data_IF_182390049282
#
_entry.id   IF_182390049282
#
_cell.length_a   1.000
_cell.length_b   1.000
_cell.length_c   1.000
_cell.angle_alpha   90.00
_cell.angle_beta   90.00
_cell.angle_gamma   90.00
#
_symmetry.space_group_name_H-M   'P 1'
#
loop_
_entity.id
_entity.type
_entity.pdbx_description
1 polymer ?
#
# COMPACT_ATOMS: atom_id res chain seq x y z
N UNK A 1 3.96 18.86 37.89
CA UNK A 1 2.54 18.82 37.39
C UNK A 1 2.77 16.64 37.14
N UNK A 2 2.35 16.49 37.61
CA UNK A 2 1.94 14.47 38.10
C UNK A 2 2.44 14.07 36.96
N UNK A 3 3.96 13.35 36.80
CA UNK A 3 4.55 12.68 35.58
C UNK A 3 3.64 11.21 36.02
N UNK A 4 2.96 11.16 37.01
CA UNK A 4 2.26 9.70 37.56
C UNK A 4 1.38 8.46 37.28
N UNK A 5 0.56 9.08 36.46
CA UNK A 5 -0.81 8.53 36.40
C UNK A 5 -1.02 8.35 35.09
N UNK A 6 -0.05 8.61 34.04
CA UNK A 6 -0.61 8.44 32.62
C UNK A 6 -0.82 6.52 32.34
N UNK A 7 -2.36 6.48 32.02
CA UNK A 7 -2.03 4.82 31.19
C UNK A 7 -1.51 5.05 29.97
N UNK A 8 -1.38 3.44 29.24
CA UNK A 8 -0.55 3.29 28.37
C UNK A 8 -1.71 3.53 27.35
N UNK A 9 -1.09 4.36 26.20
CA UNK A 9 -2.31 4.47 24.92
C UNK A 9 -2.93 3.23 24.66
N UNK A 10 -4.46 3.47 23.87
CA UNK A 10 -5.04 1.90 24.12
C UNK A 10 -4.97 1.89 22.36
N UNK A 11 -4.33 1.19 22.01
CA UNK A 11 -4.18 0.85 20.34
C UNK A 11 -5.94 0.40 19.93
N UNK A 12 -5.93 0.73 18.46
CA UNK A 12 -7.49 -0.04 17.90
C UNK A 12 -7.50 -1.41 17.90
N UNK A 13 -8.68 -1.96 17.99
CA UNK A 13 -8.97 -3.82 18.59
C UNK A 13 -8.68 -4.14 17.01
N UNK A 14 -7.79 -5.54 16.93
CA UNK A 14 -7.86 -5.71 16.01
C UNK A 14 -8.38 -6.05 14.98
N UNK A 15 -10.12 -6.34 15.70
CA UNK A 15 -11.16 -6.41 14.38
C UNK A 15 -11.07 -5.54 13.65
N UNK A 16 -10.74 -3.75 14.13
CA UNK A 16 -10.85 -2.35 13.27
C UNK A 16 -9.58 -2.09 12.64
N UNK A 17 -8.78 -2.67 13.46
CA UNK A 17 -6.90 -1.95 12.33
C UNK A 17 -7.23 -2.79 11.12
N UNK A 18 -6.92 -1.53 10.64
CA UNK A 18 -6.59 -1.62 9.12
C UNK A 18 -4.61 -1.69 8.73
N UNK A 19 -4.56 -1.79 9.75
CA UNK A 19 -3.00 -2.17 9.87
C UNK A 19 -1.84 -0.54 9.20
N UNK A 20 -2.82 0.29 8.59
CA UNK A 20 -2.43 1.65 8.11
C UNK A 20 -1.19 2.05 8.38
N UNK A 21 -0.59 1.71 9.79
CA UNK A 21 0.77 2.35 10.18
C UNK A 21 0.98 3.49 10.59
N UNK A 22 -0.10 4.54 11.07
CA UNK A 22 -0.08 5.72 11.62
C UNK A 22 0.48 5.97 13.08
N UNK A 23 0.03 4.79 13.42
CA UNK A 23 0.37 4.88 15.15
C UNK A 23 2.24 4.55 15.50
N UNK A 24 2.35 3.80 14.13
CA UNK A 24 3.21 3.25 14.36
C UNK A 24 4.66 4.52 13.85
N UNK A 25 4.69 5.01 12.53
CA UNK A 25 4.66 6.24 12.36
C UNK A 25 4.98 7.77 13.49
N UNK A 26 4.19 7.69 14.22
CA UNK A 26 4.49 9.03 14.60
C UNK A 26 4.81 8.67 16.32
N UNK A 27 5.36 7.21 16.45
CA UNK A 27 5.66 7.18 17.55
C UNK A 27 7.11 7.55 17.75
N UNK A 28 7.21 8.89 18.33
CA UNK A 28 8.90 9.07 18.11
C UNK A 28 10.05 8.60 19.37
N UNK A 29 9.67 7.44 19.99
CA UNK A 29 10.46 6.67 20.87
C UNK A 29 10.25 5.36 20.29
N UNK A 30 9.67 5.37 19.21
CA UNK A 30 9.84 3.99 18.10
C UNK A 30 9.46 2.21 19.26
N UNK A 31 8.57 2.79 19.74
CA UNK A 31 7.73 1.83 20.73
C UNK A 31 6.71 1.11 20.50
N UNK A 32 6.42 1.21 19.08
CA UNK A 32 5.35 0.68 18.85
C UNK A 32 5.91 -0.49 17.81
N UNK A 33 5.37 -1.62 17.76
CA UNK A 33 6.00 -2.56 16.34
C UNK A 33 4.82 -3.47 16.34
N UNK A 34 5.12 -3.52 14.44
CA UNK A 34 3.48 -4.33 13.68
C UNK A 34 4.01 -5.91 14.37
N UNK A 35 3.18 -6.74 14.37
CA UNK A 35 3.40 -8.30 14.84
C UNK A 35 2.34 -8.77 13.98
N UNK A 36 2.68 -10.28 13.13
CA UNK A 36 1.87 -10.85 12.16
C UNK A 36 1.00 -11.31 13.48
N UNK A 37 -0.01 -11.92 13.29
CA UNK A 37 -0.84 -12.75 13.74
C UNK A 37 -1.16 -14.41 12.82
N UNK A 38 -1.79 -15.44 13.62
CA UNK A 38 -1.80 -16.41 13.32
C UNK A 38 -1.84 -16.64 11.47
N UNK A 39 -2.58 -15.24 10.75
CA UNK A 39 -3.23 -15.28 9.87
C UNK A 39 -2.20 -14.87 9.10
N UNK A 40 -0.80 -14.17 9.53
CA UNK A 40 -0.15 -13.27 8.93
C UNK A 40 -0.91 -11.88 8.66
N UNK A 41 -1.85 -11.32 9.37
CA UNK A 41 -2.51 -9.77 9.45
C UNK A 41 -1.14 -9.25 10.57
N UNK A 42 -1.18 -7.74 10.04
CA UNK A 42 -0.18 -7.35 11.15
C UNK A 42 -1.39 -6.52 11.79
N UNK A 43 -0.66 -6.54 13.24
CA UNK A 43 -1.38 -5.26 14.07
C UNK A 43 0.16 -4.49 15.27
N UNK A 44 -0.90 -3.36 15.33
CA UNK A 44 0.36 -2.92 15.98
C UNK A 44 0.09 -3.40 17.80
N UNK A 45 1.42 -3.39 18.16
CA UNK A 45 1.87 -3.52 20.25
C UNK A 45 2.92 -2.57 20.22
N UNK A 46 2.40 -2.14 21.81
CA UNK A 46 3.07 -1.13 22.44
C UNK A 46 4.07 -2.05 22.80
N UNK A 47 5.27 -1.54 23.40
CA UNK A 47 6.37 -1.67 23.99
C UNK A 47 5.95 -0.90 25.17
N UNK A 48 6.31 -1.30 26.57
CA UNK A 48 5.27 -0.86 27.61
C UNK A 48 6.66 -0.07 28.09
N UNK A 49 8.06 -0.90 28.18
CA UNK A 49 9.48 -0.22 28.50
C UNK A 49 9.79 1.09 28.03
N UNK A 50 9.22 0.97 26.78
CA UNK A 50 9.80 2.21 25.70
C UNK A 50 8.42 3.36 25.62
N UNK A 51 7.54 3.05 26.10
CA UNK A 51 6.38 4.18 26.19
C UNK A 51 6.36 4.94 27.17
N UNK A 52 6.59 6.30 26.29
CA UNK A 52 6.05 7.48 27.79
C UNK A 52 4.80 7.95 27.74
N UNK A 53 4.20 7.02 27.04
CA UNK A 53 2.25 7.28 27.31
C UNK A 53 1.62 9.00 27.07
N UNK A 54 2.43 9.01 25.43
CA UNK A 54 2.45 10.73 25.19
C UNK A 54 0.37 10.63 24.66
N UNK A 55 0.59 9.65 24.32
CA UNK A 55 -1.07 9.05 23.61
C UNK A 55 -1.10 9.95 22.28
N UNK A 56 0.04 10.28 22.04
CA UNK A 56 0.12 10.50 19.83
C UNK A 56 -0.35 9.08 19.22
N UNK A 57 0.22 8.04 19.72
CA UNK A 57 -0.64 6.95 19.00
C UNK A 57 -2.14 6.26 18.80
N UNK A 58 -3.21 7.24 19.53
CA UNK A 58 -4.21 7.01 19.60
C UNK A 58 -4.84 8.15 19.12
N UNK A 59 -4.81 9.05 19.40
CA UNK A 59 -4.68 10.83 18.18
C UNK A 59 -4.54 10.52 16.98
N UNK A 60 -3.49 9.74 16.14
CA UNK A 60 -3.67 9.80 14.60
C UNK A 60 -4.40 8.82 14.08
N UNK A 61 -4.55 7.45 15.51
CA UNK A 61 -5.52 6.31 14.78
C UNK A 61 -6.69 6.96 14.16
N UNK A 62 -6.99 6.37 12.80
CA UNK A 62 -8.09 7.60 11.69
C UNK A 62 -9.54 5.94 12.26
N UNK A 63 -9.06 5.08 12.70
CA UNK A 63 -10.54 3.96 13.59
C UNK A 63 -10.82 4.71 14.85
N UNK A 64 -10.21 4.76 15.65
CA UNK A 64 -10.48 5.48 16.83
C UNK A 64 -10.63 7.08 16.81
N UNK A 65 -10.52 7.72 15.97
CA UNK A 65 -11.05 8.56 15.87
C UNK A 65 -11.78 8.97 14.44
N UNK A 66 -13.31 8.89 14.12
CA UNK A 66 -14.09 8.94 13.48
C UNK A 66 -13.96 10.72 13.11
N UNK A 67 -12.44 11.02 12.37
CA UNK A 67 -12.07 12.24 12.05
C UNK A 67 -13.00 12.23 10.50
N UNK A 68 -14.07 12.91 10.10
CA UNK A 68 -15.04 12.85 9.34
C UNK A 68 -14.10 13.71 8.14
N UNK A 69 -12.90 12.93 7.06
CA UNK A 69 -12.14 13.30 6.01
C UNK A 69 -13.32 14.24 4.96
N UNK A 70 -14.30 15.09 5.39
CA UNK A 70 -14.96 16.06 4.71
C UNK A 70 -14.47 15.98 2.98
N UNK A 71 -14.56 15.63 2.11
CA UNK A 71 -14.82 16.03 0.51
C UNK A 71 -15.08 17.37 0.82
N UNK A 72 -14.76 18.72 0.68
CA UNK A 72 -15.46 19.52 0.40
C UNK A 72 -15.79 19.56 -1.38
N UNK A 73 -17.13 19.20 -1.46
CA UNK A 73 -17.89 19.68 -2.98
C UNK A 73 -18.43 18.05 -3.39
N UNK A 74 -18.64 18.03 -4.37
CA UNK A 74 -19.51 16.88 -5.33
C UNK A 74 -18.26 16.23 -6.20
N UNK A 75 -18.27 14.88 -6.04
CA UNK A 75 -17.21 14.15 -6.42
C UNK A 75 -17.35 14.43 -8.51
N UNK A 76 -16.36 14.87 -9.13
CA UNK A 76 -16.36 14.92 -10.71
C UNK A 76 -16.01 13.26 -10.78
N UNK A 77 -16.80 12.98 -11.83
CA UNK A 77 -16.60 12.16 -12.32
C UNK A 77 -15.77 11.65 -14.20
N UNK A 78 -14.76 11.12 -14.05
CA UNK A 78 -14.46 10.80 -15.33
C UNK A 78 -14.14 9.32 -15.85
N UNK A 79 -14.19 8.85 -16.96
CA UNK A 79 -13.80 7.36 -17.78
C UNK A 79 -12.08 8.34 -18.25
N UNK A 80 -11.26 7.76 -18.14
CA UNK A 80 -10.25 7.50 -18.90
C UNK A 80 -9.27 6.68 -19.38
N UNK A 81 -8.31 6.70 -20.18
CA UNK A 81 -7.38 5.81 -20.73
C UNK A 81 -6.28 6.45 -21.17
N UNK A 82 -5.01 6.12 -21.09
CA UNK A 82 -3.95 6.04 -21.80
C UNK A 82 -3.99 6.31 -23.27
N UNK A 83 -4.06 7.09 -24.41
CA UNK A 83 -3.76 6.97 -25.51
C UNK A 83 -2.61 6.21 -25.73
N UNK A 84 -1.48 6.09 -25.08
CA UNK A 84 -0.33 5.46 -25.77
C UNK A 84 -0.49 4.00 -25.67
N UNK A 85 -0.71 3.61 -26.08
CA UNK A 85 -1.21 1.99 -26.85
C UNK A 85 -0.06 0.58 -25.43
N UNK A 86 0.66 1.02 -25.62
CA UNK A 86 2.04 0.30 -25.00
C UNK A 86 1.60 0.37 -23.47
N UNK A 87 1.74 1.71 -22.69
CA UNK A 87 1.77 1.83 -21.74
C UNK A 87 0.60 1.12 -20.99
N UNK A 88 -0.96 1.50 -22.03
CA UNK A 88 -2.04 1.03 -21.30
C UNK A 88 -1.80 -0.17 -21.58
N UNK A 89 -1.14 -1.06 -22.27
CA UNK A 89 -1.23 -2.21 -22.09
C UNK A 89 -0.22 -3.18 -21.20
N UNK A 90 0.56 -2.14 -20.78
CA UNK A 90 1.32 -2.53 -19.02
C UNK A 90 0.53 -2.07 -17.80
N UNK A 91 -0.39 -1.67 -18.02
CA UNK A 91 -1.46 -1.47 -16.62
C UNK A 91 -2.35 -2.22 -16.72
N UNK A 92 -3.31 -2.28 -15.38
CA UNK A 92 -4.03 -2.90 -15.17
C UNK A 92 -5.78 -2.88 -15.89
N UNK A 93 -5.86 -1.42 -15.94
CA UNK A 93 -7.19 -0.89 -16.70
C UNK A 93 -6.87 -0.07 -17.83
N UNK A 94 -7.72 1.16 -18.04
CA UNK A 94 -6.85 2.46 -18.52
C UNK A 94 -5.69 3.02 -18.69
N UNK A 95 -4.98 2.81 -17.21
CA UNK A 95 -3.68 3.51 -16.44
C UNK A 95 -3.37 4.52 -16.22
N UNK A 96 -4.66 5.58 -16.08
CA UNK A 96 -5.08 6.53 -15.36
C UNK A 96 -3.72 6.57 -14.13
N UNK A 97 -3.55 5.29 -13.03
CA UNK A 97 -2.77 5.63 -12.24
C UNK A 97 -1.06 5.84 -12.58
N UNK A 98 -0.94 5.80 -14.14
CA UNK A 98 0.58 5.91 -14.48
C UNK A 98 0.46 7.10 -14.97
N UNK A 99 -0.71 7.60 -15.73
CA UNK A 99 -0.48 8.99 -16.02
C UNK A 99 -0.59 9.84 -15.49
N UNK A 100 -1.18 9.93 -13.98
CA UNK A 100 -1.09 11.13 -12.96
C UNK A 100 0.26 10.77 -12.36
N UNK A 101 1.00 9.55 -12.03
CA UNK A 101 2.24 9.42 -11.50
C UNK A 101 2.87 9.73 -12.46
N UNK A 102 3.17 10.14 -13.67
CA UNK A 102 4.14 9.92 -15.20
C UNK A 102 4.31 11.64 -15.04
N UNK A 103 2.89 12.02 -14.75
CA UNK A 103 2.58 13.44 -14.94
C UNK A 103 3.54 14.22 -13.19
N UNK A 104 3.59 13.61 -12.20
CA UNK A 104 4.38 14.24 -11.00
C UNK A 104 5.92 14.05 -11.24
N UNK A 105 6.18 12.65 -12.11
CA UNK A 105 7.77 12.83 -12.01
C UNK A 105 8.17 14.00 -13.10
N UNK A 106 7.10 14.18 -14.32
CA UNK A 106 7.95 14.67 -15.08
C UNK A 106 7.84 15.87 -14.16
N UNK A 107 7.37 16.56 -13.02
CA UNK A 107 7.46 18.32 -12.18
C UNK A 107 8.77 17.93 -11.30
N UNK A 108 9.51 16.82 -11.69
CA UNK A 108 10.42 16.44 -10.60
C UNK A 108 10.02 16.11 -9.29
N UNK A 109 8.27 15.91 -9.16
CA UNK A 109 8.07 15.10 -7.83
C UNK A 109 7.97 13.67 -7.34
N UNK A 110 7.92 13.33 -6.15
CA UNK A 110 8.08 12.04 -5.34
C UNK A 110 6.63 11.35 -5.96
N UNK A 111 6.86 9.88 -6.46
CA UNK A 111 5.76 8.96 -6.32
C UNK A 111 5.52 8.16 -5.70
N UNK A 112 4.89 7.51 -4.45
CA UNK A 112 4.88 6.84 -3.15
C UNK A 112 3.77 5.71 -3.87
N UNK A 113 4.30 4.13 -4.06
CA UNK A 113 3.26 3.03 -4.24
C UNK A 113 4.14 1.55 -4.14
N UNK A 114 2.70 0.70 -3.67
CA UNK A 114 3.71 -0.58 -3.52
C UNK A 114 3.84 -1.35 -4.42
N UNK A 115 4.45 -2.11 -4.03
CA UNK A 115 6.08 -2.75 -4.93
C UNK A 115 6.59 -3.93 -4.10
N UNK A 116 6.26 -5.05 -4.87
CA UNK A 116 7.12 -6.04 -4.31
C UNK A 116 8.97 -6.14 -4.55
N UNK A 117 8.82 -6.16 -2.88
CA UNK A 117 10.33 -6.09 -2.55
C UNK A 117 11.03 -7.86 -2.80
N UNK A 118 12.30 -7.71 -2.39
CA UNK A 118 12.90 -9.64 -1.69
C UNK A 118 11.31 -10.07 -1.37
N UNK A 119 11.86 -11.62 -1.48
CA UNK A 119 10.79 -12.58 -1.10
C UNK A 119 9.36 -12.05 -1.31
N UNK A 120 9.28 -11.11 -2.12
CA UNK A 120 7.89 -10.99 -2.23
C UNK A 120 7.05 -10.25 -1.51
N UNK A 121 7.91 -9.54 -0.44
CA UNK A 121 7.54 -8.90 0.78
C UNK A 121 6.84 -7.51 -0.34
N UNK A 122 5.27 -7.29 0.58
CA UNK A 122 4.64 -5.78 0.04
C UNK A 122 4.78 -4.64 0.52
N UNK A 123 5.87 -3.82 0.32
CA UNK A 123 6.21 -2.38 1.01
C UNK A 123 5.82 -1.12 -0.27
N UNK A 124 5.50 -0.04 0.20
CA UNK A 124 6.06 1.42 -0.31
C UNK A 124 7.02 1.28 -0.63
N UNK A 125 7.19 1.64 -1.62
CA UNK A 125 8.78 2.38 -2.69
C UNK A 125 8.08 4.11 -3.46
N UNK A 126 9.66 4.54 -3.19
CA UNK A 126 9.35 5.56 -3.64
C UNK A 126 9.72 5.65 -5.32
N UNK A 127 9.15 6.37 -6.41
CA UNK A 127 9.51 6.25 -7.53
C UNK A 127 9.81 7.96 -7.65
N UNK A 128 10.61 7.90 -8.35
CA UNK A 128 11.20 9.51 -9.18
C UNK A 128 11.41 9.34 -10.27
N UNK A 129 11.48 8.12 -11.29
CA UNK A 129 11.76 8.02 -12.40
C UNK A 129 10.72 7.52 -13.36
N UNK A 130 10.43 7.67 -14.48
CA UNK A 130 9.26 6.42 -15.25
C UNK A 130 9.72 5.39 -15.42
N UNK A 131 10.97 4.68 -15.09
CA UNK A 131 11.47 3.47 -14.98
C UNK A 131 11.25 2.51 -13.48
N UNK A 132 11.54 2.91 -12.63
CA UNK A 132 11.04 2.63 -11.32
C UNK A 132 9.89 2.69 -11.10
N UNK A 133 8.79 3.63 -11.91
CA UNK A 133 7.49 3.50 -11.59
C UNK A 133 6.91 1.89 -12.38
N UNK A 134 7.45 1.61 -12.95
CA UNK A 134 7.19 -0.14 -13.45
C UNK A 134 7.06 -1.24 -12.44
N UNK A 135 7.94 -0.67 -11.25
CA UNK A 135 7.38 -1.40 -10.06
C UNK A 135 6.09 -1.39 -9.48
N UNK A 136 5.60 -0.10 -9.03
CA UNK A 136 4.50 0.25 -8.25
C UNK A 136 3.32 -0.30 -9.24
N UNK A 137 3.81 -0.32 -10.78
CA UNK A 137 2.43 0.02 -11.50
C UNK A 137 1.90 -1.82 -10.96
N UNK A 138 0.59 -2.16 -11.80
CA UNK A 138 -0.29 -3.08 -11.55
C UNK A 138 -0.76 -3.27 -10.58
N UNK A 139 -1.64 -4.20 -10.26
CA UNK A 139 -2.49 -4.52 -8.70
C UNK A 139 -1.73 -5.49 -8.04
N UNK A 140 -1.80 -5.35 -7.21
CA UNK A 140 -1.44 -6.70 -5.54
C UNK A 140 -2.18 -6.51 -4.74
N UNK A 141 -2.40 -7.71 -4.63
CA UNK A 141 -3.75 -8.13 -3.63
C UNK A 141 -3.56 -9.03 -2.61
N UNK A 142 -2.17 -8.09 -2.06
CA UNK A 142 -1.71 -8.24 -0.79
C UNK A 142 -1.30 -7.56 0.01
N UNK A 143 -1.74 -7.14 1.29
CA UNK A 143 -1.72 -6.50 2.93
C UNK A 143 -0.39 -5.28 2.10
N UNK A 144 -0.23 -4.22 2.28
CA UNK A 144 1.46 -3.74 1.52
C UNK A 144 1.53 -3.05 3.16
N UNK A 145 2.73 -2.79 3.33
CA UNK A 145 3.08 -2.74 4.92
C UNK A 145 3.61 -1.28 4.38
N UNK A 146 3.48 -0.53 5.27
CA UNK A 146 3.84 1.20 4.86
C UNK A 146 4.97 1.82 5.35
N UNK A 147 5.51 0.38 6.96
CA UNK A 147 7.07 1.05 7.32
C UNK A 147 7.20 2.20 7.85
N UNK A 148 8.59 3.05 7.30
CA UNK A 148 8.48 4.35 7.64
C UNK A 148 8.21 5.28 6.17
N UNK A 149 7.74 4.80 5.40
CA UNK A 149 7.29 5.35 4.42
C UNK A 149 6.91 7.02 4.81
N UNK A 150 5.51 6.86 5.65
CA UNK A 150 4.74 8.21 5.78
C UNK A 150 5.92 9.25 6.29
N UNK A 151 6.93 8.99 7.33
CA UNK A 151 7.99 10.19 7.80
C UNK A 151 8.85 10.35 6.56
N UNK A 152 9.31 9.86 5.61
CA UNK A 152 9.99 10.21 4.37
C UNK A 152 9.14 11.35 3.62
N UNK A 153 7.63 10.98 3.66
CA UNK A 153 6.65 11.37 2.87
C UNK A 153 6.72 12.86 3.43
N UNK A 154 6.77 12.59 5.01
CA UNK A 154 6.43 14.01 5.72
C UNK A 154 7.71 14.67 5.33
N UNK A 155 9.36 14.41 5.08
CA UNK A 155 10.01 14.92 5.19
C UNK A 155 10.17 16.06 4.11
N UNK A 156 9.50 14.90 2.84
CA UNK A 156 9.79 15.61 1.07
C UNK A 156 8.32 16.59 1.52
N UNK A 157 7.89 16.62 1.80
CA UNK A 157 6.63 17.49 1.93
C UNK A 157 6.98 18.73 3.10
N UNK A 158 7.58 18.63 3.88
CA UNK A 158 8.17 19.45 5.06
C UNK A 158 9.40 20.33 3.58
N UNK A 159 10.06 19.73 2.98
CA UNK A 159 10.99 20.64 1.99
C UNK A 159 10.23 21.12 0.89
N UNK A 160 9.14 20.69 0.50
CA UNK A 160 8.13 21.75 -0.34
C UNK A 160 8.19 20.58 -1.26
N UNK A 161 8.67 19.70 -1.73
CA UNK A 161 8.67 19.11 -2.76
C UNK A 161 7.00 18.55 -3.31
N UNK A 162 6.63 18.14 -4.45
CA UNK A 162 5.65 17.76 -4.88
C UNK A 162 5.33 16.00 -4.63
N UNK A 163 4.64 15.66 -3.58
CA UNK A 163 4.42 14.21 -3.34
C UNK A 163 2.81 13.87 -4.28
N UNK A 164 2.93 12.51 -4.93
CA UNK A 164 1.51 12.12 -4.79
C UNK A 164 1.80 10.47 -4.10
N UNK A 165 1.18 10.22 -3.00
CA UNK A 165 0.96 8.82 -2.28
C UNK A 165 -0.34 7.93 -3.11
N UNK A 166 -0.28 6.77 -3.95
CA UNK A 166 -1.14 6.12 -4.48
C UNK A 166 -1.18 4.62 -3.50
N UNK A 167 -2.26 4.34 -3.18
CA UNK A 167 -2.28 3.47 -1.97
C UNK A 167 -4.11 2.87 -1.53
N UNK A 168 -4.18 1.81 -0.94
CA UNK A 168 -5.60 1.94 -0.05
C UNK A 168 -6.23 3.09 0.01
N UNK A 169 -7.92 2.96 0.57
CA UNK A 169 -8.46 4.32 1.49
C UNK A 169 -7.68 3.97 2.68
N UNK A 170 -7.65 3.21 3.46
CA UNK A 170 -7.05 2.73 4.63
C UNK A 170 -5.74 3.62 5.29
N UNK A 171 -4.76 2.92 3.66
CA UNK A 171 -3.05 3.84 3.85
C UNK A 171 -2.99 5.08 3.79
N UNK A 172 -4.06 5.82 2.56
CA UNK A 172 -4.35 7.55 2.59
C UNK A 172 -4.66 7.94 3.31
N UNK A 173 -6.20 7.30 4.42
CA UNK A 173 -6.63 7.97 5.61
C UNK A 173 -5.35 8.21 6.79
N UNK A 174 -4.50 6.73 6.68
CA UNK A 174 -3.28 6.73 7.84
C UNK A 174 -2.43 8.06 7.60
N UNK A 175 -1.88 8.13 6.09
CA UNK A 175 -0.78 8.94 6.10
C UNK A 175 -1.62 10.20 6.62
N UNK A 176 -2.46 10.82 5.82
CA UNK A 176 -3.38 11.90 6.63
C UNK A 176 -3.42 12.39 7.86
N UNK A 177 -4.07 10.82 8.80
CA UNK A 177 -3.85 11.38 10.41
C UNK A 177 -2.66 11.37 10.52
N UNK A 178 -1.65 10.71 10.30
CA UNK A 178 -0.44 10.63 10.62
C UNK A 178 0.49 12.39 10.61
N UNK A 179 0.12 13.09 9.10
CA UNK A 179 0.14 14.41 8.76
C UNK A 179 -0.15 15.02 10.18
N UNK A 180 -1.43 15.52 10.42
CA UNK A 180 -2.34 16.37 10.66
C UNK A 180 -2.44 17.57 10.75
N UNK A 181 -1.98 18.12 9.28
CA UNK A 181 -2.48 19.00 8.55
C UNK A 181 -2.27 18.55 7.44
N UNK A 182 -3.41 19.10 6.34
CA UNK A 182 -3.19 19.68 5.05
C UNK A 182 -1.75 20.25 4.39
N UNK A 183 -1.32 19.01 3.88
CA UNK A 183 -0.19 19.68 2.36
C UNK A 183 -0.37 20.01 0.98
N UNK A 184 -0.19 21.28 0.06
CA UNK A 184 -0.42 22.27 -0.53
C UNK A 184 -0.10 21.02 -1.80
N UNK A 185 1.12 20.59 -1.64
CA UNK A 185 1.95 19.79 -2.29
C UNK A 185 1.50 18.43 -2.31
N UNK A 186 0.97 17.92 -1.56
CA UNK A 186 0.73 16.53 -1.20
C UNK A 186 -0.66 16.18 -2.15
N UNK A 187 -0.63 15.18 -3.59
CA UNK A 187 -1.73 14.29 -4.03
C UNK A 187 -1.99 13.42 -3.62
N UNK A 188 -2.68 12.60 -3.33
CA UNK A 188 -3.36 11.09 -2.96
C UNK A 188 -4.09 10.55 -3.86
N UNK A 189 -3.62 8.92 -4.49
CA UNK A 189 -5.03 8.69 -5.30
C UNK A 189 -5.08 7.26 -4.62
N UNK A 190 -6.44 7.14 -4.51
CA UNK A 190 -6.79 6.00 -3.40
C UNK A 190 -7.30 5.06 -4.20
N UNK A 191 -7.05 3.74 -3.97
CA UNK A 191 -8.54 2.46 -4.63
C UNK A 191 -9.38 2.23 -4.09
N UNK A 192 -10.36 1.56 -4.53
CA UNK A 192 -11.18 0.70 -4.53
C UNK A 192 -11.03 -0.30 -4.06
N UNK A 193 -11.17 -0.55 -2.97
CA UNK A 193 -10.83 -1.71 -2.35
C UNK A 193 -12.01 -2.42 -1.06
N UNK A 194 -11.52 -3.71 -1.89
CA UNK A 194 -12.68 -4.57 -0.67
C UNK A 194 -12.30 -5.69 0.17
N UNK A 195 -10.87 -5.33 0.61
CA UNK A 195 -10.33 -6.25 1.22
C UNK A 195 -8.96 -7.34 0.45
N UNK A 196 -7.95 -7.47 1.41
CA UNK A 196 -7.02 -8.38 0.84
C UNK A 196 -6.09 -9.23 2.00
N UNK A 197 -5.86 -10.19 1.70
CA UNK A 197 -5.17 -11.32 2.34
C UNK A 197 -4.08 -10.16 3.65
N UNK A 198 -3.52 -10.72 4.71
CA UNK A 198 -2.11 -10.88 5.18
C UNK A 198 -0.95 -11.10 4.25
N UNK A 199 0.25 -10.76 4.32
CA UNK A 199 1.38 -10.91 4.24
C UNK A 199 1.51 -12.60 4.20
N UNK A 200 1.37 -13.43 5.58
CA UNK A 200 1.48 -14.48 5.84
C UNK A 200 0.87 -15.34 4.67
N UNK A 201 -0.74 -15.25 4.61
CA UNK A 201 -1.39 -15.88 3.87
C UNK A 201 -0.76 -15.92 2.23
N UNK A 202 -0.23 -14.83 1.20
CA UNK A 202 0.51 -15.00 0.56
C UNK A 202 2.07 -15.62 0.45
N UNK A 203 2.87 -14.98 1.76
CA UNK A 203 4.17 -16.28 1.91
C UNK A 203 3.47 -17.68 1.63
N UNK A 204 2.61 -18.29 2.11
CA UNK A 204 1.94 -19.71 2.65
C UNK A 204 1.70 -20.31 0.94
N UNK A 205 0.69 -19.06 0.52
CA UNK A 205 1.09 -19.43 -1.46
C UNK A 205 1.79 -19.89 -2.29
N UNK A 206 3.15 -19.05 -1.86
CA UNK A 206 4.17 -18.42 -2.68
C UNK A 206 5.17 -19.81 -2.59
N UNK A 207 5.48 -20.42 -1.10
CA UNK A 207 6.15 -21.13 -0.71
C UNK A 207 5.12 -22.73 -1.18
N UNK A 208 3.85 -22.89 -1.16
CA UNK A 208 3.11 -23.65 -2.13
C UNK A 208 3.49 -24.01 -3.78
N UNK A 209 3.65 -22.92 -3.90
CA UNK A 209 3.63 -22.64 -5.77
C UNK A 209 5.45 -23.33 -5.91
N UNK A 210 6.24 -22.52 -5.23
CA UNK A 210 7.69 -23.36 -5.27
C UNK A 210 7.94 -24.51 -5.25
N UNK A 211 6.77 -25.24 -4.31
CA UNK A 211 7.17 -26.82 -3.67
C UNK A 211 6.34 -27.87 -4.79
N UNK A 212 5.50 -26.70 -5.18
CA UNK A 212 4.76 -27.91 -6.29
C UNK A 212 5.55 -27.96 -7.92
N UNK A 213 5.95 -26.75 -8.27
CA UNK A 213 6.74 -26.83 -9.52
C UNK A 213 8.38 -26.81 -9.30
N UNK A 214 8.64 -27.05 -8.06
CA UNK A 214 10.08 -27.25 -7.60
C UNK A 214 10.54 -26.08 -8.30
N UNK A 215 10.79 -24.68 -8.02
CA UNK A 215 11.03 -23.63 -8.82
C UNK A 215 11.03 -22.34 -7.92
N UNK A 216 12.18 -21.56 -7.70
CA UNK A 216 11.70 -20.16 -7.09
C UNK A 216 11.42 -19.15 -7.83
N UNK A 217 9.72 -18.56 -7.22
CA UNK A 217 8.77 -17.77 -7.36
C UNK A 217 9.72 -16.49 -7.49
N UNK A 218 10.01 -15.77 -8.96
CA UNK A 218 10.43 -14.34 -8.79
C UNK A 218 9.75 -13.15 -8.91
N UNK A 219 8.28 -13.46 -9.41
CA UNK A 219 7.76 -12.51 -9.22
C UNK A 219 5.63 -13.28 -9.76
N UNK A 220 4.76 -12.02 -9.24
CA UNK A 220 3.40 -12.49 -9.39
C UNK A 220 2.07 -11.69 -9.79
N UNK A 221 1.86 -11.70 -10.88
CA UNK A 221 0.51 -11.19 -11.71
C UNK A 221 -0.39 -11.20 -11.34
N UNK A 222 -1.24 -10.82 -9.96
CA UNK A 222 -2.57 -11.23 -9.29
C UNK A 222 -3.74 -11.44 -10.82
N UNK A 223 -3.77 -10.29 -11.89
CA UNK A 223 -4.57 -9.80 -12.63
C UNK A 223 -3.81 -9.26 -13.74
N UNK A 224 -3.30 -10.07 -14.60
CA UNK A 224 -3.10 -9.89 -15.62
C UNK A 224 -3.56 -9.41 -16.92
N UNK A 225 -3.61 -7.97 -17.51
CA UNK A 225 -4.45 -7.43 -18.89
C UNK A 225 -4.93 -8.53 -19.44
N UNK A 226 -6.26 -8.76 -19.41
CA UNK A 226 -6.57 -9.30 -20.51
C UNK A 226 -6.35 -9.28 -22.34
N UNK A 227 -5.82 -10.17 -23.20
CA UNK A 227 -5.98 -9.97 -24.63
C UNK A 227 -6.89 -8.85 -24.91
N UNK A 228 -6.39 -8.18 -25.79
CA UNK A 228 -7.36 -7.24 -26.30
C UNK A 228 -8.52 -7.47 -27.70
N UNK A 229 -8.22 -9.11 -27.84
CA UNK A 229 -8.85 -9.20 -29.30
C UNK A 229 -10.38 -9.95 -28.92
N UNK A 230 -11.06 -9.33 -27.92
CA UNK A 230 -12.32 -9.88 -28.25
C UNK A 230 -13.07 -10.97 -27.43
N UNK A 231 -11.80 -12.25 -27.42
CA UNK A 231 -12.45 -13.27 -25.96
C UNK A 231 -12.31 -12.81 -24.78
N UNK A 232 -13.62 -13.40 -24.26
CA UNK A 232 -13.50 -13.22 -22.77
C UNK A 232 -12.88 -13.94 -22.01
N UNK A 233 -11.64 -13.31 -21.52
CA UNK A 233 -10.51 -14.00 -21.20
C UNK A 233 -10.60 -14.59 -19.73
N UNK A 234 -10.45 -15.60 -19.17
CA UNK A 234 -10.55 -16.39 -18.13
C UNK A 234 -9.60 -15.66 -16.63
N UNK A 235 -10.04 -15.59 -15.95
CA UNK A 235 -9.39 -15.32 -14.80
C UNK A 235 -7.99 -15.82 -14.55
N UNK A 236 -7.01 -15.33 -14.66
CA UNK A 236 -5.96 -16.21 -14.19
C UNK A 236 -5.05 -15.34 -13.74
N UNK A 237 -3.68 -15.62 -13.30
CA UNK A 237 -2.37 -15.23 -12.37
C UNK A 237 -1.69 -15.77 -13.29
N UNK A 238 -0.45 -14.93 -12.93
CA UNK A 238 0.87 -15.38 -13.87
C UNK A 238 1.62 -15.77 -12.68
N UNK A 239 2.51 -16.44 -12.64
CA UNK A 239 3.93 -16.42 -12.18
C UNK A 239 4.96 -16.32 -12.84
N UNK A 240 6.08 -16.24 -12.32
CA UNK A 240 7.21 -16.37 -12.65
C UNK A 240 8.46 -16.76 -12.05
N UNK A 241 9.17 -17.82 -13.03
CA UNK A 241 9.75 -18.97 -11.89
C UNK A 241 11.13 -18.48 -12.03
N UNK A 242 12.39 -18.78 -11.97
CA UNK A 242 13.36 -18.63 -12.18
C UNK A 242 14.29 -19.85 -13.42
N UNK A 243 13.21 -20.77 -13.52
CA UNK A 243 14.49 -21.94 -14.43
C UNK A 243 13.13 -22.31 -15.46
N UNK A 244 11.63 -22.15 -14.97
CA UNK A 244 10.19 -22.60 -15.68
C UNK A 244 9.76 -21.38 -16.42
N UNK A 245 10.44 -19.92 -15.99
CA UNK A 245 9.69 -19.14 -17.21
C UNK A 245 8.14 -18.39 -16.35
N UNK A 246 7.63 -18.51 -17.28
CA UNK A 246 6.26 -17.68 -17.24
C UNK A 246 5.44 -19.29 -16.65
N UNK A 247 4.78 -19.20 -15.54
CA UNK A 247 3.38 -20.37 -15.63
C UNK A 247 1.89 -19.46 -15.33
N UNK A 248 1.19 -19.82 -16.19
CA UNK A 248 -0.08 -19.33 -16.13
C UNK A 248 -1.30 -20.37 -15.03
N UNK A 249 -1.44 -19.41 -13.86
CA UNK A 249 -2.49 -19.64 -12.65
C UNK A 249 -4.18 -19.63 -13.34
N UNK A 250 -4.59 -20.81 -14.21
CA UNK A 250 -6.23 -20.56 -14.39
C UNK A 250 -6.70 -21.29 -12.62
N UNK A 251 -7.30 -20.30 -12.67
CA UNK A 251 -9.12 -20.30 -11.60
C UNK A 251 -9.55 -21.63 -11.83
N UNK A 252 -9.32 -22.60 -11.32
CA UNK A 252 -10.04 -23.60 -10.78
C UNK A 252 -11.90 -23.26 -10.85
N UNK A 253 -12.62 -23.20 -11.74
CA UNK A 253 -14.13 -22.82 -11.37
C UNK A 253 -14.10 -24.71 -10.49
N UNK A 254 -14.38 -24.57 -9.42
CA UNK A 254 -14.90 -25.54 -8.46
C UNK A 254 -15.88 -24.68 -7.66
#
# INVERSE_FOLDING_TARGET
>A
MDKQNKKIPQLCGKDLCTACHACYNICSKKAIIMVEDQYGELHPQIDDNLCVKCGMCEKVCPELKQNNLHRNGEPKIYACWLKNSEHRKESTSGGAAFAISSAVIRQRGHVWGAAYGKDMYLTYIEANTLEELKAIQKSKYTQCHVEEAFKTIKNELDSGDLVLFTGTGCHVKGLRSFLRKDYPNLMTADLVCHGVPGQGVFRKYKEHLEAKFNDEMLTYIPRPKRNVDGQEGQYYSLAYFKNKGNIKMEKNNN
#
